data_IF_758745621366
#
_entry.id   IF_758745621366
#
_cell.length_a   1.000
_cell.length_b   1.000
_cell.length_c   1.000
_cell.angle_alpha   90.00
_cell.angle_beta   90.00
_cell.angle_gamma   90.00
#
_symmetry.space_group_name_H-M   'P 1'
#
loop_
_entity.id
_entity.type
_entity.pdbx_description
1 polymer ?
#
# COMPACT_ATOMS: atom_id res chain seq x y z
N UNK A 1 26.56 68.20 -10.47
CA UNK A 1 26.32 68.08 -9.67
C UNK A 1 25.97 66.63 -8.70
N UNK A 2 26.59 65.69 -8.48
CA UNK A 2 26.00 64.20 -8.55
C UNK A 2 25.91 63.90 -6.83
N UNK A 3 24.44 64.08 -6.39
CA UNK A 3 24.10 64.01 -5.11
C UNK A 3 24.77 62.51 -4.75
N UNK A 4 25.96 62.55 -3.72
CA UNK A 4 26.32 61.24 -2.88
C UNK A 4 25.02 60.76 -2.70
N UNK A 5 24.06 59.46 -2.88
CA UNK A 5 23.54 58.81 -1.62
C UNK A 5 23.76 58.52 -0.66
N UNK A 6 23.47 58.81 0.49
CA UNK A 6 23.51 58.05 1.95
C UNK A 6 23.30 56.51 1.73
N UNK A 7 24.16 55.48 2.07
CA UNK A 7 24.31 54.13 2.28
C UNK A 7 23.49 54.24 3.68
N UNK A 8 22.47 53.81 3.61
CA UNK A 8 21.87 53.52 4.70
C UNK A 8 22.02 52.00 4.93
N UNK A 9 22.88 51.48 6.11
CA UNK A 9 23.16 50.34 6.51
C UNK A 9 22.38 49.55 7.15
N UNK A 10 21.92 48.09 6.93
CA UNK A 10 21.30 47.62 7.65
C UNK A 10 21.62 47.50 9.44
N UNK A 11 20.48 47.53 10.24
CA UNK A 11 20.44 47.74 11.58
C UNK A 11 20.43 45.70 11.92
N UNK A 12 20.97 45.86 13.40
CA UNK A 12 21.21 44.64 13.33
C UNK A 12 20.13 43.94 14.05
N UNK A 13 19.06 44.95 14.39
CA UNK A 13 17.89 44.64 14.37
C UNK A 13 17.18 43.55 13.24
N UNK A 14 17.33 44.44 11.90
CA UNK A 14 17.02 43.85 10.91
C UNK A 14 17.26 42.50 10.40
N UNK A 15 18.61 42.52 10.55
CA UNK A 15 19.41 41.24 10.34
C UNK A 15 18.65 39.98 11.48
N UNK A 16 18.61 40.15 11.86
CA UNK A 16 17.67 39.17 13.77
C UNK A 16 16.70 39.29 13.36
N UNK A 17 15.38 40.02 12.63
CA UNK A 17 14.40 39.88 12.16
C UNK A 17 14.60 38.88 10.83
N UNK A 18 15.31 39.25 10.23
CA UNK A 18 15.43 38.63 8.91
C UNK A 18 15.44 36.85 8.96
N UNK A 19 16.95 36.79 9.81
CA UNK A 19 16.94 35.23 10.43
C UNK A 19 15.61 34.32 10.97
N UNK A 20 15.21 35.39 12.05
CA UNK A 20 13.73 34.86 12.57
C UNK A 20 12.86 34.66 11.74
N UNK A 21 12.66 35.04 10.44
CA UNK A 21 11.20 34.79 9.24
C UNK A 21 12.10 33.45 8.64
N UNK A 22 13.20 33.43 7.98
CA UNK A 22 14.04 32.66 7.56
C UNK A 22 13.91 31.06 8.46
N UNK A 23 14.34 31.39 9.79
CA UNK A 23 13.90 30.14 10.74
C UNK A 23 12.91 29.63 10.58
N UNK A 24 11.75 30.16 10.56
CA UNK A 24 10.38 29.90 10.48
C UNK A 24 9.56 29.45 9.74
N UNK A 25 10.40 30.37 8.14
CA UNK A 25 10.56 29.54 7.20
C UNK A 25 10.58 28.28 6.43
N UNK A 26 12.13 27.92 7.35
CA UNK A 26 12.47 26.52 6.94
C UNK A 26 11.86 25.40 8.04
N UNK A 27 11.41 25.83 9.46
CA UNK A 27 10.23 24.83 9.80
C UNK A 27 9.40 24.26 9.38
N UNK A 28 8.32 25.88 8.66
CA UNK A 28 7.81 25.13 7.69
C UNK A 28 7.90 24.42 6.95
N UNK A 29 8.95 24.33 5.65
CA UNK A 29 9.17 23.64 4.60
C UNK A 29 9.61 21.83 5.14
N UNK A 30 10.31 21.77 6.18
CA UNK A 30 10.74 20.45 6.86
C UNK A 30 9.29 19.59 7.43
N UNK A 31 8.30 20.91 8.10
CA UNK A 31 7.24 19.97 8.37
C UNK A 31 6.08 19.26 7.26
N UNK A 32 6.35 20.48 6.05
CA UNK A 32 5.77 19.95 4.39
C UNK A 32 6.52 18.73 3.96
N UNK A 33 7.70 18.61 4.38
CA UNK A 33 8.57 17.68 3.59
C UNK A 33 8.15 16.08 4.20
N UNK A 34 8.12 16.01 5.73
CA UNK A 34 7.82 15.12 6.26
C UNK A 34 6.56 14.65 6.28
N UNK A 35 5.49 15.34 5.83
CA UNK A 35 4.19 14.97 5.29
C UNK A 35 4.27 14.46 3.79
N UNK A 36 4.73 15.15 3.10
CA UNK A 36 4.63 14.35 2.13
C UNK A 36 5.49 13.07 2.14
N UNK A 37 6.55 12.74 2.24
CA UNK A 37 7.42 11.29 3.00
C UNK A 37 6.28 10.56 3.15
N UNK A 38 5.43 10.89 3.89
CA UNK A 38 4.48 9.80 4.48
C UNK A 38 3.56 9.73 3.40
N UNK A 39 2.89 10.33 2.88
CA UNK A 39 1.77 10.34 1.80
C UNK A 39 1.96 9.91 0.50
N UNK A 40 3.48 10.10 0.24
CA UNK A 40 4.26 9.02 -1.10
C UNK A 40 4.28 7.52 -0.33
N UNK A 41 5.19 7.59 0.68
CA UNK A 41 4.65 6.15 0.88
C UNK A 41 3.80 5.13 1.22
N UNK A 42 2.51 5.90 2.06
CA UNK A 42 1.60 5.21 1.43
C UNK A 42 0.96 5.20 0.23
N UNK A 43 0.89 5.91 -0.60
CA UNK A 43 0.70 5.88 -2.31
C UNK A 43 1.46 4.33 -3.24
N UNK A 44 3.21 4.52 -2.47
CA UNK A 44 4.02 3.33 -2.93
C UNK A 44 3.20 2.39 -2.29
N UNK A 45 2.60 2.05 -1.36
CA UNK A 45 2.39 0.94 -0.70
C UNK A 45 1.01 0.39 -1.30
N UNK A 46 -0.15 1.29 -1.50
CA UNK A 46 -1.24 1.06 -2.45
C UNK A 46 -1.19 0.32 -3.80
N UNK A 47 -0.34 1.45 -4.77
CA UNK A 47 0.15 1.24 -5.71
C UNK A 47 0.87 -0.58 -6.16
N UNK A 48 1.46 -1.20 -5.23
CA UNK A 48 2.27 -2.28 -4.64
C UNK A 48 0.37 -3.68 -4.88
N UNK A 49 -0.29 -2.88 -3.95
CA UNK A 49 -1.26 -3.69 -3.32
C UNK A 49 -2.52 -3.82 -4.96
N UNK A 50 -2.20 -2.35 -5.51
CA UNK A 50 -3.18 -2.76 -6.95
C UNK A 50 -2.62 -3.93 -7.52
N UNK A 51 -1.25 -3.60 -8.15
CA UNK A 51 -0.41 -4.92 -8.50
C UNK A 51 -0.94 -6.34 -8.29
N UNK A 52 -0.80 -6.03 -7.01
CA UNK A 52 -0.86 -7.63 -6.12
C UNK A 52 -2.46 -7.89 -6.52
N UNK A 53 -3.28 -7.14 -6.45
CA UNK A 53 -4.74 -8.23 -6.99
C UNK A 53 -4.76 -8.29 -8.24
N UNK A 54 -3.92 -7.35 -9.17
CA UNK A 54 -4.03 -7.83 -10.32
C UNK A 54 -3.81 -9.29 -10.58
N UNK A 55 -2.10 -8.99 -10.09
CA UNK A 55 -1.48 -10.47 -9.98
C UNK A 55 -2.14 -11.69 -9.53
N UNK A 56 -3.26 -12.05 -8.62
CA UNK A 56 -4.15 -12.63 -7.93
C UNK A 56 -5.33 -12.95 -9.42
N UNK A 57 -6.13 -12.06 -9.72
CA UNK A 57 -6.91 -11.99 -10.84
C UNK A 57 -5.97 -12.32 -12.32
N UNK A 58 -4.80 -12.18 -12.75
CA UNK A 58 -4.26 -13.09 -13.59
C UNK A 58 -4.12 -14.54 -13.77
N UNK A 59 -3.90 -14.78 -12.47
CA UNK A 59 -3.35 -16.19 -11.44
C UNK A 59 -4.68 -17.55 -11.95
N UNK A 60 -5.55 -16.22 -11.41
CA UNK A 60 -7.47 -17.31 -11.46
C UNK A 60 -7.65 -17.07 -13.17
N UNK A 61 -7.42 -16.14 -13.91
CA UNK A 61 -7.62 -16.79 -15.45
C UNK A 61 -6.65 -17.47 -16.11
N UNK A 62 -5.49 -17.52 -15.58
CA UNK A 62 -4.61 -19.06 -16.02
C UNK A 62 -5.03 -19.89 -15.40
N UNK A 63 -5.93 -20.41 -14.65
CA UNK A 63 -6.46 -21.07 -14.24
C UNK A 63 -7.83 -21.49 -14.43
N UNK A 64 -8.64 -20.64 -15.07
CA UNK A 64 -9.67 -20.52 -15.10
C UNK A 64 -11.07 -21.98 -14.75
N UNK A 65 -10.09 -23.45 -15.59
CA UNK A 65 -10.97 -24.21 -14.74
C UNK A 65 -10.66 -24.14 -13.36
N UNK A 66 -10.05 -23.95 -12.10
CA UNK A 66 -9.67 -24.38 -11.03
C UNK A 66 -10.60 -23.01 -10.30
N UNK A 67 -11.00 -22.12 -10.90
CA UNK A 67 -12.22 -20.98 -10.66
C UNK A 67 -13.75 -21.79 -11.11
N UNK A 68 -13.72 -22.33 -12.14
CA UNK A 68 -14.97 -22.74 -12.44
C UNK A 68 -15.13 -24.33 -11.08
N UNK A 69 -14.12 -24.88 -10.88
CA UNK A 69 -14.20 -25.65 -10.09
C UNK A 69 -14.40 -25.38 -8.61
N UNK A 70 -14.06 -24.04 -8.45
CA UNK A 70 -14.73 -23.29 -7.14
C UNK A 70 -13.21 -23.26 -5.93
N UNK A 71 -11.46 -23.67 -6.63
CA UNK A 71 -10.72 -23.37 -5.73
C UNK A 71 -9.97 -22.62 -5.35
N UNK A 72 -11.11 -21.09 -6.03
CA UNK A 72 -10.65 -19.78 -5.34
C UNK A 72 -10.98 -19.30 -4.78
N UNK A 73 -12.78 -20.35 -4.59
CA UNK A 73 -14.07 -19.19 -3.79
C UNK A 73 -12.99 -18.96 -2.17
N UNK A 74 -12.38 -19.22 -1.56
CA UNK A 74 -11.69 -19.50 0.19
C UNK A 74 -10.95 -18.84 0.47
N UNK A 75 -9.82 -18.11 -0.59
CA UNK A 75 -8.52 -18.27 -0.28
C UNK A 75 -8.45 -16.97 1.14
N UNK A 76 -7.45 -17.43 1.79
CA UNK A 76 -7.20 -16.18 2.98
C UNK A 76 -5.51 -17.32 3.83
N UNK A 77 -5.44 -15.97 3.87
CA UNK A 77 -3.96 -16.64 4.94
C UNK A 77 -2.42 -16.82 3.60
N UNK A 78 -1.73 -17.59 4.14
CA UNK A 78 -0.29 -18.46 3.53
C UNK A 78 -0.83 -19.69 3.80
N UNK A 79 -1.74 -20.91 2.33
CA UNK A 79 -1.81 -21.81 2.67
C UNK A 79 -0.35 -22.86 2.34
N UNK A 80 -0.48 -24.00 2.50
CA UNK A 80 0.90 -25.19 2.28
C UNK A 80 0.88 -25.13 0.70
N UNK A 81 2.57 -25.37 0.29
CA UNK A 81 2.97 -24.92 -1.33
C UNK A 81 2.49 -26.67 -1.60
N UNK A 82 1.98 -26.94 -2.57
CA UNK A 82 1.78 -28.62 -2.57
C UNK A 82 2.84 -28.55 -4.00
N UNK A 83 3.58 -29.88 -3.19
CA UNK A 83 4.33 -30.56 -3.81
C UNK A 83 4.32 -31.14 -5.03
N UNK A 84 3.91 -30.64 -6.52
CA UNK A 84 3.78 -30.86 -7.82
C UNK A 84 4.58 -30.56 -8.83
N UNK A 85 5.00 -31.53 -9.65
CA UNK A 85 5.90 -31.38 -11.53
C UNK A 85 5.03 -30.89 -12.66
N UNK A 86 3.58 -31.84 -12.66
CA UNK A 86 2.24 -31.26 -13.17
C UNK A 86 1.37 -31.34 -12.18
N UNK A 87 0.75 -29.79 -11.85
CA UNK A 87 -0.64 -30.02 -11.09
C UNK A 87 -1.78 -29.52 -11.59
N UNK A 88 -2.49 -30.36 -11.13
CA UNK A 88 -4.14 -30.36 -10.90
C UNK A 88 -4.63 -28.76 -10.56
N UNK A 89 -5.78 -28.44 -11.29
CA UNK A 89 -6.05 -27.00 -11.06
C UNK A 89 -6.45 -26.70 -9.41
N UNK A 90 -6.56 -27.65 -8.88
CA UNK A 90 -6.79 -27.57 -7.06
C UNK A 90 -5.14 -26.86 -6.82
N UNK A 91 -4.35 -27.77 -7.32
CA UNK A 91 -2.96 -27.58 -6.66
C UNK A 91 -2.37 -26.54 -7.07
N UNK A 92 -2.51 -26.28 -8.31
CA UNK A 92 -2.19 -24.86 -8.98
C UNK A 92 -3.02 -23.80 -7.98
N UNK A 93 -4.48 -23.58 -8.12
CA UNK A 93 -4.77 -22.98 -6.76
C UNK A 93 -3.85 -22.60 -5.54
N UNK A 94 -3.78 -24.04 -5.31
CA UNK A 94 -3.46 -23.74 -4.19
C UNK A 94 -1.82 -22.83 -3.97
N UNK A 95 -0.78 -23.02 -4.99
CA UNK A 95 0.19 -22.68 -5.36
C UNK A 95 0.62 -21.40 -5.26
N UNK A 96 -0.70 -20.88 -6.12
CA UNK A 96 -0.97 -18.88 -6.49
C UNK A 96 -1.28 -18.83 -5.32
N UNK A 97 -1.89 -19.16 -4.22
CA UNK A 97 -2.56 -18.69 -2.78
C UNK A 97 -1.44 -18.32 -1.96
N UNK A 98 -0.19 -19.79 -1.92
CA UNK A 98 0.74 -19.52 -1.46
C UNK A 98 1.78 -18.45 -1.47
N UNK A 99 2.01 -18.51 -2.75
CA UNK A 99 3.33 -17.36 -3.57
C UNK A 99 2.52 -16.38 -3.72
N UNK A 100 1.46 -16.15 -3.74
CA UNK A 100 0.75 -14.44 -3.98
C UNK A 100 0.68 -13.98 -2.05
N UNK A 101 0.18 -14.76 -1.66
CA UNK A 101 0.44 -14.55 0.08
C UNK A 101 1.60 -14.22 0.67
N UNK A 102 2.80 -15.39 0.45
CA UNK A 102 4.27 -15.07 0.86
C UNK A 102 4.61 -13.70 0.36
N UNK A 103 4.34 -13.64 -1.08
CA UNK A 103 4.92 -12.17 -1.65
C UNK A 103 4.45 -10.86 -1.00
N UNK A 104 2.90 -11.13 -0.96
CA UNK A 104 2.29 -10.13 0.14
C UNK A 104 3.22 -9.64 1.66
N UNK A 105 2.94 -10.91 2.39
CA UNK A 105 4.03 -10.99 3.44
C UNK A 105 5.36 -10.07 3.59
N UNK A 106 6.09 -10.47 1.68
CA UNK A 106 7.35 -9.63 2.24
C UNK A 106 7.17 -7.99 1.34
N UNK A 107 6.11 -8.05 0.62
CA UNK A 107 6.12 -6.56 -0.36
C UNK A 107 5.03 -5.82 0.69
N UNK A 108 4.65 -5.85 1.60
CA UNK A 108 3.73 -4.75 2.29
C UNK A 108 3.90 -5.11 4.08
N UNK A 109 3.73 -4.10 4.91
CA UNK A 109 3.88 -4.59 5.92
C UNK A 109 2.21 -5.12 6.85
N UNK A 110 2.78 -6.33 7.25
CA UNK A 110 1.61 -7.33 7.61
C UNK A 110 0.73 -7.96 6.31
N UNK A 111 1.42 -7.72 5.43
CA UNK A 111 0.48 -7.93 4.01
C UNK A 111 0.13 -9.38 3.97
N UNK A 112 -1.27 -9.10 3.64
CA UNK A 112 -2.20 -10.23 3.25
C UNK A 112 -3.53 -10.76 2.18
N UNK A 113 -3.69 -11.41 1.87
CA UNK A 113 -4.68 -11.39 0.73
C UNK A 113 -5.34 -12.41 1.07
N UNK A 114 -6.99 -11.78 0.22
CA UNK A 114 -8.06 -13.10 0.39
C UNK A 114 -8.96 -13.18 -1.17
N UNK A 115 -9.22 -14.07 -1.30
CA UNK A 115 -10.31 -14.45 -2.44
C UNK A 115 -11.60 -15.00 -1.86
N UNK A 116 -12.99 -14.29 -2.56
CA UNK A 116 -14.04 -14.74 -1.63
C UNK A 116 -15.07 -14.30 -2.84
N UNK A 117 -15.56 -15.74 -3.24
CA UNK A 117 -16.96 -15.79 -4.28
C UNK A 117 -18.31 -15.08 -3.71
N UNK A 118 -18.51 -14.53 -4.68
CA UNK A 118 -20.11 -13.94 -4.73
C UNK A 118 -20.97 -14.08 -5.37
N UNK A 119 -21.39 -15.47 -5.50
CA UNK A 119 -21.86 -16.01 -6.88
C UNK A 119 -20.52 -16.16 -8.10
N UNK A 120 -21.51 -15.51 -8.81
CA UNK A 120 -20.39 -15.40 -10.23
C UNK A 120 -19.51 -13.94 -10.08
N UNK A 121 -19.38 -13.42 -8.77
CA UNK A 121 -18.30 -12.94 -8.88
C UNK A 121 -17.52 -12.99 -7.78
N UNK A 122 -16.37 -12.64 -7.90
CA UNK A 122 -14.76 -12.80 -7.21
C UNK A 122 -14.44 -11.10 -6.22
N UNK A 123 -14.63 -11.28 -5.19
CA UNK A 123 -13.76 -10.28 -4.51
C UNK A 123 -12.45 -10.58 -3.82
N UNK A 124 -11.45 -10.01 -4.57
CA UNK A 124 -10.06 -10.00 -4.38
C UNK A 124 -9.75 -8.82 -3.34
N UNK A 125 -9.04 -8.84 -2.36
CA UNK A 125 -8.87 -8.14 -1.19
C UNK A 125 -7.06 -8.43 -0.98
N UNK A 126 -6.61 -6.98 -0.85
CA UNK A 126 -5.50 -6.97 -0.66
C UNK A 126 -5.56 -6.05 0.92
N UNK A 127 -4.70 -7.10 1.97
CA UNK A 127 -4.82 -5.84 3.27
C UNK A 127 -3.06 -5.79 3.90
N UNK A 128 -3.15 -4.26 4.26
CA UNK A 128 -1.81 -4.05 4.74
C UNK A 128 -2.04 -3.34 5.80
N UNK A 129 -0.87 -3.22 6.93
CA UNK A 129 -0.59 -2.19 8.23
C UNK A 129 0.31 -0.97 7.35
N UNK A 130 -0.65 0.50 6.92
CA UNK A 130 0.10 1.03 6.81
C UNK A 130 0.48 1.96 7.44
N UNK A 131 0.07 2.38 8.56
CA UNK A 131 0.36 3.43 9.78
C UNK A 131 1.31 2.27 10.18
N UNK A 132 1.77 1.41 10.12
CA UNK A 132 2.90 0.27 11.04
C UNK A 132 2.05 0.38 12.90
N UNK A 133 0.96 0.47 12.69
CA UNK A 133 0.37 0.30 14.32
C UNK A 133 0.11 -1.43 14.76
N UNK A 134 0.67 -2.48 14.64
CA UNK A 134 0.61 -3.71 14.45
C UNK A 134 -0.55 -4.23 14.74
N UNK A 135 -1.59 -3.64 14.10
CA UNK A 135 -2.50 -4.16 13.64
C UNK A 135 -2.90 -5.57 13.37
N UNK A 136 -3.92 -6.48 13.63
CA UNK A 136 -4.16 -7.70 12.95
C UNK A 136 -5.79 -7.62 12.55
N UNK A 137 -6.42 -6.83 12.46
CA UNK A 137 -7.99 -6.68 12.13
C UNK A 137 -7.80 -6.86 10.57
N UNK A 138 -8.74 -7.56 10.15
CA UNK A 138 -9.34 -7.71 8.95
C UNK A 138 -10.50 -7.41 8.20
N UNK A 139 -11.28 -6.58 9.23
CA UNK A 139 -12.43 -5.92 8.71
C UNK A 139 -12.92 -5.49 7.85
N UNK A 140 -11.72 -4.83 7.49
CA UNK A 140 -11.53 -3.41 6.59
C UNK A 140 -12.66 -2.25 7.04
N UNK A 141 -12.51 -2.06 8.43
CA UNK A 141 -13.93 -0.70 8.94
C UNK A 141 -13.33 0.62 8.36
N UNK A 142 -12.13 0.60 8.51
CA UNK A 142 -11.27 1.96 7.93
C UNK A 142 -10.76 2.82 8.85
N UNK A 143 -10.84 1.95 10.44
CA UNK A 143 -10.06 2.30 11.19
C UNK A 143 -8.90 1.60 11.34
N UNK A 144 -7.60 2.55 11.16
CA UNK A 144 -6.21 2.16 11.18
C UNK A 144 -5.77 1.49 12.43
N UNK A 145 -6.33 1.67 13.58
CA UNK A 145 -6.08 1.15 14.68
C UNK A 145 -6.49 -0.29 15.09
N UNK A 146 -7.65 -0.27 14.54
CA UNK A 146 -8.34 -1.94 14.27
C UNK A 146 -8.22 -2.72 13.70
N UNK A 147 -8.26 -2.08 12.31
CA UNK A 147 -8.08 -2.92 11.07
C UNK A 147 -6.80 -2.36 10.24
N UNK A 148 -6.46 -3.88 9.55
CA UNK A 148 -5.68 -3.33 8.00
C UNK A 148 -5.82 -2.17 7.17
N UNK A 149 -5.15 -1.77 6.54
CA UNK A 149 -5.46 -1.13 5.45
C UNK A 149 -6.00 -1.88 4.76
N UNK A 150 -7.27 -2.03 3.79
CA UNK A 150 -7.85 -2.59 2.89
C UNK A 150 -7.82 -2.12 1.17
N UNK A 151 -7.44 -2.74 0.33
CA UNK A 151 -7.92 -2.76 -1.66
C UNK A 151 -8.37 -3.93 -1.64
N UNK A 152 -9.93 -3.46 -2.14
CA UNK A 152 -10.76 -4.47 -2.86
C UNK A 152 -10.93 -4.36 -4.31
N UNK A 153 -10.79 -5.58 -4.97
CA UNK A 153 -11.03 -5.74 -6.42
C UNK A 153 -12.46 -6.60 -6.64
N UNK A 154 -13.60 -6.12 -7.19
CA UNK A 154 -14.67 -6.89 -7.55
C UNK A 154 -14.38 -7.30 -8.78
N UNK A 155 -14.14 -8.88 -9.59
CA UNK A 155 -14.76 -9.00 -10.64
C UNK A 155 -15.39 -9.98 -11.08
N UNK A 156 -15.50 -10.51 -12.13
CA UNK A 156 -16.71 -11.53 -12.78
C UNK A 156 -15.65 -12.08 -13.73
N UNK A 157 -15.60 -13.50 -13.78
CA UNK A 157 -14.81 -14.53 -14.58
C UNK A 157 -15.75 -15.86 -15.11
#
# INVERSE_FOLDING_TARGET
MDAIKQQNGFSLLEVLVSVLVLAIGLLGIAALQLNMIRHNHSAQLRAVAVAQAGNMLDRMRANYKGVQAGFYNNISGIPNAPNCTSCTNSQIAARDANEWNHANAVLLPSGQGSVASHGNRFLITVRWDNNRTGVTGTNCSGDPEVDLTCLTMEVQL
#
